data_IF_501156681215
#
_entry.id   IF_501156681215
#
_cell.length_a   1.000
_cell.length_b   1.000
_cell.length_c   1.000
_cell.angle_alpha   90.00
_cell.angle_beta   90.00
_cell.angle_gamma   90.00
#
_symmetry.space_group_name_H-M   'P 1'
#
loop_
_entity.id
_entity.type
_entity.pdbx_description
1 polymer ?
#
# COMPACT_ATOMS: atom_id res chain seq x y z
N UNK A 1 4.80 18.70 18.74
CA UNK A 1 5.78 18.11 18.26
C UNK A 1 5.29 17.01 17.92
N UNK A 2 5.39 16.18 16.69
CA UNK A 2 5.32 14.84 16.28
C UNK A 2 5.03 13.57 17.23
N UNK A 3 4.15 13.23 17.61
CA UNK A 3 4.30 12.08 18.51
C UNK A 3 5.19 10.70 17.79
N UNK A 4 6.72 10.10 18.26
CA UNK A 4 7.38 9.22 17.23
C UNK A 4 6.47 7.70 17.89
N UNK A 5 5.67 7.10 17.26
CA UNK A 5 5.32 5.49 17.85
C UNK A 5 6.14 4.89 18.78
N UNK A 6 7.42 5.05 18.16
CA UNK A 6 7.64 4.14 19.03
C UNK A 6 8.87 4.45 20.59
N UNK A 7 8.09 6.08 20.66
CA UNK A 7 8.45 6.36 22.18
C UNK A 7 6.90 6.18 23.35
N UNK A 8 5.86 5.65 22.55
CA UNK A 8 5.01 5.03 23.45
C UNK A 8 5.47 3.82 23.94
N UNK A 9 4.54 2.88 25.08
CA UNK A 9 5.03 1.73 26.63
C UNK A 9 3.78 0.85 25.61
N UNK A 10 4.53 -0.29 25.18
CA UNK A 10 3.00 -1.02 24.90
C UNK A 10 1.93 -1.97 26.08
N UNK A 11 3.01 -1.59 27.48
CA UNK A 11 2.49 -1.59 28.85
C UNK A 11 1.19 -1.02 28.94
N UNK A 12 1.53 0.42 28.64
CA UNK A 12 0.45 1.19 28.51
C UNK A 12 -0.81 1.30 27.84
N UNK A 13 0.03 1.02 26.48
CA UNK A 13 -1.19 0.52 25.41
C UNK A 13 -2.07 -0.53 26.17
N UNK A 14 -1.68 -1.80 26.64
CA UNK A 14 -2.31 -2.54 27.14
C UNK A 14 -3.47 -2.55 28.09
N UNK A 15 -2.83 -1.49 28.87
CA UNK A 15 -3.64 -0.65 30.52
C UNK A 15 -4.84 0.04 29.60
N UNK A 16 -4.86 0.61 28.43
CA UNK A 16 -5.86 0.89 27.44
C UNK A 16 -6.63 0.36 27.36
N UNK A 17 -6.69 -0.74 27.22
CA UNK A 17 -7.83 -1.96 26.71
C UNK A 17 -8.27 -2.61 27.86
N UNK A 18 -7.64 -3.08 29.35
CA UNK A 18 -7.96 -3.07 30.51
C UNK A 18 -8.96 -2.11 31.19
N UNK A 19 -8.52 -0.99 30.85
CA UNK A 19 -9.40 0.33 31.73
C UNK A 19 -10.81 -0.16 30.79
N UNK A 20 -10.84 -0.05 29.31
CA UNK A 20 -12.12 -0.20 28.71
C UNK A 20 -13.06 -1.29 28.81
N UNK A 21 -12.20 -2.82 29.42
CA UNK A 21 -12.60 -4.14 29.41
C UNK A 21 -13.93 -3.84 31.20
N UNK A 22 -12.84 -3.36 31.81
CA UNK A 22 -13.10 -3.20 33.69
C UNK A 22 -13.52 -2.54 33.81
N UNK A 23 -13.90 -1.08 32.90
CA UNK A 23 -14.41 0.63 33.10
C UNK A 23 -13.59 0.90 35.25
N UNK A 24 -12.80 0.72 34.97
CA UNK A 24 -11.73 0.83 36.54
C UNK A 24 -10.47 0.60 36.91
N UNK A 25 -9.44 2.13 36.75
CA UNK A 25 -7.98 2.21 36.78
C UNK A 25 -7.16 0.95 37.41
N UNK A 26 -8.05 1.00 39.10
CA UNK A 26 -7.24 -0.13 39.65
C UNK A 26 -7.13 -1.45 39.68
N UNK A 27 -8.68 -1.66 38.88
CA UNK A 27 -9.08 -3.57 38.73
C UNK A 27 -8.18 -3.84 37.20
N UNK A 28 -8.05 -2.56 36.11
CA UNK A 28 -7.02 -2.40 35.22
C UNK A 28 -5.31 -2.85 35.33
N UNK A 29 -5.13 -1.98 36.57
CA UNK A 29 -3.94 -1.97 37.10
C UNK A 29 -3.71 -3.03 37.13
N UNK A 30 -3.78 -4.35 38.34
CA UNK A 30 -3.84 -5.50 38.57
C UNK A 30 -3.58 -6.36 37.42
N UNK A 31 -4.25 -6.27 35.88
CA UNK A 31 -4.31 -7.14 35.21
C UNK A 31 -2.87 -7.09 34.35
N UNK A 32 -2.48 -5.88 34.08
CA UNK A 32 -1.03 -5.41 33.64
C UNK A 32 -0.23 -5.89 34.17
N UNK A 33 -0.41 -5.55 35.85
CA UNK A 33 0.98 -5.73 36.90
C UNK A 33 1.45 -4.70 36.88
N UNK A 34 0.76 -3.71 37.27
CA UNK A 34 1.17 -2.34 37.48
C UNK A 34 0.74 -1.94 38.38
N UNK A 35 1.00 -1.34 40.17
CA UNK A 35 0.47 -0.10 40.65
C UNK A 35 -0.58 0.86 40.26
N UNK A 36 -1.49 1.50 40.91
CA UNK A 36 -2.91 2.21 40.23
C UNK A 36 -1.80 3.08 39.94
N UNK A 37 -1.30 4.29 41.05
CA UNK A 37 -0.03 5.30 40.76
C UNK A 37 0.72 4.85 39.20
N UNK A 38 1.25 3.89 38.82
CA UNK A 38 1.54 3.60 37.82
C UNK A 38 0.64 3.74 36.81
N UNK A 39 -0.18 3.47 36.43
CA UNK A 39 -0.81 3.24 35.20
C UNK A 39 -1.72 4.54 35.44
N UNK A 40 -1.94 5.39 36.32
CA UNK A 40 -2.36 6.34 36.31
C UNK A 40 -1.81 7.68 35.46
N UNK A 41 -0.27 7.57 35.93
CA UNK A 41 0.67 8.27 35.48
C UNK A 41 0.81 7.77 34.07
N UNK A 42 0.70 6.46 33.35
CA UNK A 42 1.11 5.99 32.11
C UNK A 42 0.20 6.24 31.18
N UNK A 43 -1.22 6.44 31.92
CA UNK A 43 -2.30 6.63 31.12
C UNK A 43 -1.99 8.72 30.83
N UNK A 44 -1.81 9.09 31.67
CA UNK A 44 -1.92 10.86 31.86
C UNK A 44 -0.45 11.06 30.97
N UNK A 45 0.87 9.55 30.73
CA UNK A 45 1.67 10.32 29.68
C UNK A 45 0.95 9.96 28.11
N UNK A 46 0.20 9.42 28.34
CA UNK A 46 -0.10 8.68 26.51
C UNK A 46 -1.11 9.62 26.37
N UNK A 47 -1.91 10.36 27.14
CA UNK A 47 -3.34 11.67 26.94
C UNK A 47 -2.36 12.55 26.35
N UNK A 48 -1.20 13.03 27.12
CA UNK A 48 0.00 13.95 26.66
C UNK A 48 0.58 13.51 25.38
N UNK A 49 1.06 12.74 25.09
CA UNK A 49 1.72 12.18 24.05
C UNK A 49 0.38 12.27 22.94
N UNK A 50 -0.72 11.81 22.57
CA UNK A 50 -1.70 12.06 21.79
C UNK A 50 -2.10 13.33 21.58
N UNK A 51 -2.57 14.16 22.84
CA UNK A 51 -3.09 15.25 23.07
C UNK A 51 -4.46 15.50 23.39
N UNK A 52 -5.41 14.05 23.70
CA UNK A 52 -6.65 13.86 24.01
C UNK A 52 -6.86 13.37 25.29
N UNK A 53 -7.70 13.37 26.12
CA UNK A 53 -7.76 12.28 27.38
C UNK A 53 -8.78 11.34 26.59
N UNK A 54 -8.84 10.13 26.94
CA UNK A 54 -9.31 9.28 26.66
C UNK A 54 -10.27 8.66 27.48
N UNK A 55 -10.34 8.82 28.42
CA UNK A 55 -11.20 8.35 29.66
C UNK A 55 -11.75 9.83 30.31
N UNK A 56 -13.43 9.08 30.69
CA UNK A 56 -13.75 10.10 31.39
C UNK A 56 -14.43 9.61 32.65
N UNK A 57 -14.18 10.14 33.66
CA UNK A 57 -15.12 9.35 34.95
C UNK A 57 -16.47 9.61 35.47
N UNK A 58 -17.11 8.62 35.75
CA UNK A 58 -18.52 8.84 35.68
C UNK A 58 -19.14 7.80 36.79
N UNK A 59 -20.26 8.46 37.27
CA UNK A 59 -20.88 7.10 38.39
C UNK A 59 -20.69 5.71 38.51
N UNK A 60 -20.41 5.59 37.03
CA UNK A 60 -20.53 3.94 36.60
C UNK A 60 -18.67 3.71 35.95
N UNK A 61 -18.11 4.29 36.58
CA UNK A 61 -16.70 4.21 36.61
C UNK A 61 -16.28 4.96 35.17
N UNK A 62 -14.75 4.63 34.49
CA UNK A 62 -14.32 4.93 33.65
C UNK A 62 -14.39 4.39 32.13
N UNK A 63 -15.48 5.55 31.31
CA UNK A 63 -15.99 5.37 30.34
C UNK A 63 -15.01 5.95 29.53
N UNK A 64 -14.95 5.46 27.89
CA UNK A 64 -13.90 6.37 26.32
C UNK A 64 -14.46 7.24 26.35
N UNK A 65 -13.88 8.55 26.09
CA UNK A 65 -14.22 9.38 24.98
C UNK A 65 -14.31 8.73 23.79
N UNK A 66 -14.69 9.61 22.73
CA UNK A 66 -15.05 9.12 21.38
C UNK A 66 -13.63 9.49 20.78
N UNK A 67 -12.47 9.77 21.23
CA UNK A 67 -11.25 10.03 20.83
C UNK A 67 -10.43 8.95 21.55
N UNK A 68 -10.51 8.47 22.23
CA UNK A 68 -10.27 7.67 23.42
C UNK A 68 -10.69 6.00 22.85
N UNK A 69 -12.07 5.61 22.01
CA UNK A 69 -12.62 4.60 21.49
C UNK A 69 -11.48 4.62 20.39
N UNK A 70 -11.10 5.33 19.74
CA UNK A 70 -10.38 5.48 18.24
C UNK A 70 -8.81 4.98 18.29
N UNK A 71 -8.38 5.29 19.54
CA UNK A 71 -7.08 5.25 19.97
C UNK A 71 -7.15 3.73 20.71
N UNK A 72 -7.67 3.40 21.76
CA UNK A 72 -8.27 1.97 21.95
C UNK A 72 -8.61 0.74 21.06
N UNK A 73 -9.11 0.94 19.68
CA UNK A 73 -9.64 0.19 18.50
C UNK A 73 -8.19 0.00 17.96
N UNK A 74 -7.42 1.07 17.66
CA UNK A 74 -5.62 0.98 16.88
C UNK A 74 -4.92 0.30 17.90
N UNK A 75 -4.92 0.81 19.19
CA UNK A 75 -3.68 -0.10 19.86
C UNK A 75 -4.07 -1.61 20.46
N UNK A 76 -5.80 -2.13 20.24
CA UNK A 76 -5.85 -3.40 19.91
C UNK A 76 -5.37 -3.67 18.62
N UNK A 77 -5.75 -3.20 17.60
CA UNK A 77 -4.57 -4.21 16.52
C UNK A 77 -3.33 -4.50 16.71
N UNK A 78 -2.83 -3.08 17.15
CA UNK A 78 -1.55 -3.25 17.13
C UNK A 78 -0.68 -4.25 17.55
N UNK A 79 -1.72 -4.40 19.00
CA UNK A 79 -1.01 -5.62 20.30
C UNK A 79 -1.34 -6.96 19.40
N UNK A 80 -2.60 -6.91 18.58
CA UNK A 80 -2.54 -8.34 17.92
C UNK A 80 -1.89 -8.32 17.02
N UNK A 81 -1.37 -7.32 15.88
CA UNK A 81 -0.38 -7.54 14.89
C UNK A 81 1.19 -8.33 15.60
N UNK A 82 1.29 -7.94 16.66
CA UNK A 82 2.55 -8.09 17.75
C UNK A 82 2.57 -9.91 18.43
N UNK A 83 1.09 -9.68 18.34
CA UNK A 83 0.96 -11.02 18.98
C UNK A 83 1.02 -12.07 17.92
N UNK A 84 0.03 -12.29 16.71
CA UNK A 84 0.32 -12.64 15.56
C UNK A 84 1.47 -12.99 14.86
N UNK A 85 2.24 -11.69 15.12
CA UNK A 85 4.05 -12.52 14.64
C UNK A 85 4.70 -12.96 15.85
N UNK A 86 4.41 -12.69 17.41
CA UNK A 86 5.42 -13.45 18.13
C UNK A 86 4.64 -14.84 19.00
N UNK A 87 3.39 -15.37 17.98
CA UNK A 87 2.69 -16.71 17.91
C UNK A 87 3.87 -17.65 17.21
N UNK A 88 4.81 -18.46 18.44
CA UNK A 88 5.10 -19.87 18.31
C UNK A 88 6.88 -19.03 17.98
N UNK A 89 7.25 -17.84 18.08
CA UNK A 89 8.82 -17.49 17.94
C UNK A 89 9.12 -17.85 19.39
N UNK A 90 9.07 -18.44 20.64
CA UNK A 90 9.31 -18.56 21.89
C UNK A 90 8.57 -19.88 22.40
N UNK A 91 9.54 -20.70 22.88
CA UNK A 91 9.36 -22.15 23.11
C UNK A 91 9.26 -21.77 24.57
N UNK A 92 9.60 -20.78 25.39
CA UNK A 92 9.89 -20.59 26.79
C UNK A 92 8.50 -19.93 27.28
N UNK A 93 8.40 -18.62 26.52
CA UNK A 93 6.74 -17.80 26.71
C UNK A 93 5.61 -18.17 25.82
N UNK A 94 4.49 -18.29 26.27
CA UNK A 94 3.28 -18.62 25.44
C UNK A 94 3.22 -16.77 25.48
N UNK A 95 3.67 -16.06 25.61
CA UNK A 95 3.14 -14.77 25.44
C UNK A 95 4.27 -13.13 25.51
N UNK A 96 5.29 -14.24 24.43
CA UNK A 96 6.82 -12.97 24.18
C UNK A 96 6.38 -11.87 23.83
N UNK A 97 5.55 -11.62 23.27
CA UNK A 97 5.35 -10.07 23.09
C UNK A 97 4.81 -8.90 24.11
N UNK A 98 4.49 -9.39 25.22
CA UNK A 98 4.05 -8.82 26.67
C UNK A 98 5.71 -8.54 27.35
N UNK A 99 6.91 -8.87 26.32
CA UNK A 99 8.07 -8.87 27.26
C UNK A 99 8.74 -7.66 26.50
N UNK A 100 8.56 -7.80 25.10
CA UNK A 100 9.26 -6.59 24.32
C UNK A 100 8.86 -5.25 24.34
N UNK A 101 9.67 -4.70 24.41
CA UNK A 101 9.60 -3.42 24.16
C UNK A 101 9.65 -2.54 23.07
N UNK A 102 9.28 -1.22 23.01
CA UNK A 102 9.35 -0.64 21.27
C UNK A 102 10.87 0.24 20.98
N UNK A 103 11.87 0.23 22.17
CA UNK A 103 13.21 0.65 21.75
C UNK A 103 13.63 -0.92 21.15
N UNK A 104 13.06 -2.12 21.66
CA UNK A 104 13.85 -3.55 21.16
C UNK A 104 13.10 -3.69 19.69
N UNK A 105 11.78 -3.31 19.54
CA UNK A 105 11.24 -3.55 18.35
C UNK A 105 11.84 -1.72 17.29
N UNK A 106 12.05 -0.90 17.19
CA UNK A 106 12.91 -0.08 16.83
C UNK A 106 14.08 -0.25 16.22
N UNK A 107 14.68 -0.84 17.32
CA UNK A 107 16.08 -1.35 17.03
C UNK A 107 16.24 -2.40 16.23
N UNK A 108 15.47 -3.21 16.52
CA UNK A 108 15.23 -4.48 15.26
C UNK A 108 14.85 -4.14 13.64
N UNK A 109 13.60 -3.17 13.77
CA UNK A 109 13.73 -2.83 12.59
C UNK A 109 14.53 -2.02 11.72
N UNK A 110 15.17 -0.81 12.44
CA UNK A 110 15.79 -0.10 11.72
C UNK A 110 17.33 -1.48 11.34
N UNK A 111 17.54 -2.54 11.89
CA UNK A 111 18.78 -3.32 11.24
C UNK A 111 17.92 -4.12 10.28
N UNK A 112 16.84 -4.46 10.32
CA UNK A 112 15.91 -5.30 9.27
C UNK A 112 16.04 -3.94 7.65
N UNK A 113 15.84 -3.12 8.19
CA UNK A 113 16.08 -2.26 6.64
C UNK A 113 17.61 -1.69 6.32
N UNK A 114 18.46 -1.93 7.45
CA UNK A 114 19.86 -0.98 6.85
C UNK A 114 20.42 -2.25 6.47
N UNK A 115 20.42 -3.57 6.71
CA UNK A 115 21.13 -4.59 6.35
C UNK A 115 22.63 -5.00 7.26
N UNK A 116 22.95 -3.87 8.18
CA UNK A 116 23.64 -4.00 8.90
C UNK A 116 23.54 -3.05 9.87
N UNK A 117 24.52 -3.76 11.30
CA UNK A 117 24.40 -2.51 12.52
C UNK A 117 24.56 -1.70 12.52
N UNK A 118 25.95 -1.22 11.40
CA UNK A 118 26.58 -0.35 11.69
C UNK A 118 25.66 0.98 10.78
N UNK A 119 25.17 0.31 9.77
CA UNK A 119 24.49 1.20 8.97
C UNK A 119 22.90 1.55 9.83
N UNK A 120 22.24 0.76 10.27
CA UNK A 120 21.09 0.66 11.28
C UNK A 120 21.59 1.76 12.26
N UNK A 121 22.36 1.80 12.67
CA UNK A 121 23.15 2.86 14.25
C UNK A 121 22.77 4.53 13.11
N UNK A 122 23.52 4.04 12.30
CA UNK A 122 23.82 5.55 11.31
C UNK A 122 22.61 6.30 10.58
N UNK A 123 21.20 4.97 10.54
CA UNK A 123 20.13 5.65 9.93
C UNK A 123 19.04 5.83 11.49
N UNK A 124 19.56 5.64 12.72
CA UNK A 124 18.35 5.96 13.69
C UNK A 124 19.33 6.41 14.54
N UNK A 125 18.25 6.52 15.58
CA UNK A 125 19.17 7.37 16.73
C UNK A 125 19.80 6.88 18.34
N UNK A 126 20.06 5.60 17.53
CA UNK A 126 20.48 4.42 18.62
C UNK A 126 21.83 4.77 17.93
N UNK A 127 22.81 4.10 19.53
CA UNK A 127 24.54 3.87 18.71
C UNK A 127 24.26 2.48 18.46
N UNK A 128 25.31 2.13 17.84
CA UNK A 128 25.72 0.54 17.24
C UNK A 128 25.68 -0.40 17.84
N UNK A 129 26.06 -0.05 19.27
CA UNK A 129 25.93 -0.97 20.60
C UNK A 129 24.71 -0.93 21.13
N UNK A 130 23.38 0.09 20.90
CA UNK A 130 22.30 0.08 21.28
C UNK A 130 21.70 -1.15 20.71
N UNK A 131 21.75 -0.76 18.90
CA UNK A 131 20.85 -1.98 18.54
C UNK A 131 21.66 -3.51 18.51
N UNK A 132 22.70 -3.47 18.53
CA UNK A 132 23.48 -4.36 18.82
C UNK A 132 22.95 -5.65 20.28
N UNK A 133 22.82 -4.47 21.52
CA UNK A 133 21.93 -5.15 22.89
C UNK A 133 20.77 -5.38 22.60
N UNK A 134 19.94 -4.14 22.41
CA UNK A 134 18.39 -4.59 21.60
C UNK A 134 17.97 -5.75 20.90
N UNK A 135 18.47 -6.25 20.05
CA UNK A 135 18.41 -7.41 18.94
C UNK A 135 18.95 -8.20 19.70
N UNK A 136 19.69 -8.69 20.44
CA UNK A 136 20.59 -9.59 21.34
C UNK A 136 19.76 -9.90 22.45
N UNK A 137 18.95 -8.95 23.25
CA UNK A 137 17.89 -9.11 24.50
C UNK A 137 16.97 -9.67 23.67
N UNK A 138 16.46 -9.69 22.54
CA UNK A 138 15.22 -9.31 21.74
C UNK A 138 15.05 -11.42 21.22
N UNK A 139 16.63 -11.90 20.84
CA UNK A 139 16.85 -13.25 20.80
C UNK A 139 16.53 -14.11 21.72
N UNK A 140 17.26 -13.36 22.42
CA UNK A 140 17.56 -13.91 24.01
C UNK A 140 16.61 -14.17 24.21
N UNK A 141 15.58 -13.32 24.82
CA UNK A 141 13.59 -13.37 25.29
C UNK A 141 13.33 -14.44 24.51
N UNK A 142 13.12 -14.52 23.51
CA UNK A 142 12.67 -15.22 22.50
C UNK A 142 13.13 -16.74 22.45
N UNK A 143 14.49 -16.94 22.39
CA UNK A 143 15.62 -18.43 23.01
C UNK A 143 15.42 -18.73 21.15
N UNK A 144 15.83 -17.76 20.45
CA UNK A 144 16.04 -18.05 19.30
C UNK A 144 16.62 -17.06 18.75
N UNK A 145 17.26 -17.11 17.17
CA UNK A 145 17.70 -16.10 16.53
C UNK A 145 16.47 -15.74 15.37
N UNK A 146 17.11 -14.10 14.93
CA UNK A 146 16.10 -13.58 14.50
C UNK A 146 16.70 -13.08 13.00
N UNK A 147 18.15 -13.13 13.27
CA UNK A 147 18.83 -12.51 12.02
C UNK A 147 20.17 -13.60 12.06
N UNK A 148 20.53 -13.45 10.51
CA UNK A 148 21.53 -14.12 10.49
C UNK A 148 22.42 -13.46 9.59
N UNK A 149 23.79 -13.77 9.66
CA UNK A 149 25.12 -12.95 9.15
C UNK A 149 25.63 -13.61 8.09
N UNK A 150 25.06 -13.28 6.89
CA UNK A 150 25.83 -14.05 5.34
C UNK A 150 26.76 -12.93 4.90
N UNK A 151 28.10 -13.21 4.89
CA UNK A 151 29.47 -12.60 4.98
C UNK A 151 29.09 -10.93 5.68
N UNK A 152 29.35 -9.85 5.14
CA UNK A 152 29.19 -8.42 5.75
C UNK A 152 27.52 -7.78 5.87
N UNK A 153 26.60 -8.67 5.59
CA UNK A 153 25.27 -8.42 5.71
C UNK A 153 24.49 -9.04 6.56
N UNK A 154 23.60 -8.38 6.71
CA UNK A 154 22.52 -9.24 7.84
C UNK A 154 20.97 -9.30 7.36
N UNK A 155 20.40 -10.66 7.81
CA UNK A 155 19.45 -10.87 6.66
C UNK A 155 18.58 -11.65 7.78
N UNK A 156 17.35 -10.80 7.56
CA UNK A 156 16.17 -11.62 8.17
C UNK A 156 15.74 -13.29 7.75
N UNK A 157 15.85 -14.33 9.32
CA UNK A 157 15.68 -15.58 8.78
C UNK A 157 13.81 -15.44 9.15
N UNK A 158 13.04 -16.62 8.32
CA UNK A 158 11.54 -16.36 8.38
C UNK A 158 10.82 -16.38 9.89
N UNK A 159 11.31 -15.99 10.65
CA UNK A 159 10.98 -15.85 11.96
C UNK A 159 10.93 -14.09 12.31
N UNK A 160 12.65 -13.65 11.99
CA UNK A 160 12.53 -12.23 11.79
C UNK A 160 11.86 -11.93 10.63
N UNK A 161 11.72 -11.89 9.85
CA UNK A 161 10.69 -11.44 8.77
C UNK A 161 9.34 -11.29 9.09
N UNK A 162 8.46 -12.47 9.86
CA UNK A 162 7.32 -12.25 10.57
C UNK A 162 7.12 -11.05 11.60
N UNK A 163 8.22 -11.06 12.39
CA UNK A 163 8.38 -10.15 13.43
C UNK A 163 8.50 -8.55 12.91
N UNK A 164 9.33 -8.65 12.23
CA UNK A 164 9.38 -7.49 11.08
C UNK A 164 7.98 -6.95 10.61
N UNK A 165 7.21 -7.91 10.00
CA UNK A 165 5.87 -7.54 9.26
C UNK A 165 4.85 -6.82 10.48
N UNK A 166 4.74 -8.07 11.55
CA UNK A 166 3.87 -7.44 12.60
C UNK A 166 4.14 -6.23 13.28
N UNK A 167 5.57 -6.37 13.69
CA UNK A 167 6.23 -4.33 14.33
C UNK A 167 5.45 -3.54 13.40
N UNK A 168 5.91 -3.47 11.86
CA UNK A 168 5.97 -2.31 11.00
C UNK A 168 3.97 -1.99 10.76
N UNK A 169 3.35 -3.38 10.93
CA UNK A 169 1.96 -3.09 10.90
C UNK A 169 1.22 -2.77 12.75
N UNK A 170 2.05 -2.90 13.34
CA UNK A 170 1.76 -2.70 14.84
C UNK A 170 1.91 -0.54 14.95
N UNK A 171 3.09 -0.14 13.69
CA UNK A 171 3.73 0.90 14.17
C UNK A 171 2.52 1.67 13.03
N UNK A 172 2.23 1.18 12.05
CA UNK A 172 1.39 1.60 10.82
C UNK A 172 -0.24 1.85 11.78
N UNK A 173 -0.54 1.02 12.59
CA UNK A 173 -2.33 1.51 13.31
C UNK A 173 -1.98 2.71 14.61
N UNK A 174 -0.42 2.89 15.50
CA UNK A 174 -0.44 3.47 16.24
C UNK A 174 -0.44 5.04 15.21
N UNK A 175 0.30 5.15 13.94
CA UNK A 175 0.45 6.38 13.17
C UNK A 175 -1.08 6.70 12.87
N UNK A 176 -1.81 5.60 12.22
CA UNK A 176 -3.22 5.81 12.01
C UNK A 176 -4.03 6.11 13.06
N UNK A 177 -3.48 5.78 14.14
CA UNK A 177 -4.46 6.45 15.38
C UNK A 177 -4.02 7.84 15.59
N UNK A 178 -3.12 8.35 15.44
CA UNK A 178 -2.82 9.62 15.84
C UNK A 178 -2.76 10.53 14.30
N UNK A 179 -3.30 10.39 13.28
CA UNK A 179 -3.95 10.50 12.11
C UNK A 179 -5.12 11.50 12.05
N UNK A 180 -6.19 9.71 12.68
CA UNK A 180 -7.82 9.95 12.76
C UNK A 180 -7.92 10.87 13.94
N UNK A 181 -7.44 11.11 14.95
CA UNK A 181 -7.65 12.15 15.99
C UNK A 181 -7.27 13.25 15.69
N UNK A 182 -5.74 13.28 15.19
CA UNK A 182 -5.41 14.86 15.08
C UNK A 182 -6.17 15.82 13.46
N UNK A 183 -6.66 15.21 12.84
CA UNK A 183 -7.61 15.25 11.87
C UNK A 183 -7.98 16.94 11.66
N UNK A 184 -8.66 17.04 13.62
CA UNK A 184 -9.56 18.61 13.83
C UNK A 184 -8.51 19.19 13.93
N UNK A 185 -7.17 19.00 14.24
CA UNK A 185 -6.00 20.24 14.61
C UNK A 185 -5.71 21.22 13.23
N UNK A 186 -5.92 20.41 12.36
CA UNK A 186 -5.59 21.26 10.92
C UNK A 186 -3.81 21.23 10.48
N UNK A 187 -3.48 20.39 11.53
CA UNK A 187 -1.62 20.32 11.21
C UNK A 187 -1.36 19.08 11.08
N UNK A 188 -0.03 18.71 10.06
CA UNK A 188 0.28 17.36 9.66
C UNK A 188 0.03 17.32 8.26
N UNK A 189 0.98 16.55 7.39
CA UNK A 189 0.36 16.44 6.55
C UNK A 189 0.34 14.43 6.56
N UNK A 190 -0.71 14.06 6.29
CA UNK A 190 -1.14 12.59 6.04
C UNK A 190 -0.55 11.83 5.01
N UNK A 191 0.37 10.88 5.35
CA UNK A 191 0.70 9.87 4.05
C UNK A 191 -0.19 9.08 3.84
N UNK A 192 -0.56 8.70 2.33
CA UNK A 192 -0.88 8.04 1.42
C UNK A 192 0.38 7.16 1.10
N UNK A 193 0.46 5.81 1.26
CA UNK A 193 1.49 5.11 0.77
C UNK A 193 1.15 4.09 -0.41
N UNK A 194 0.99 4.27 -1.43
CA UNK A 194 0.39 2.73 -2.13
C UNK A 194 1.41 2.35 -3.19
N UNK A 195 0.95 1.02 -3.97
CA UNK A 195 1.54 0.74 -5.10
C UNK A 195 0.48 0.98 -6.26
N UNK A 196 1.09 1.31 -7.62
CA UNK A 196 0.42 1.65 -9.08
C UNK A 196 0.65 0.07 -9.67
N UNK A 197 -0.10 -0.51 -9.83
CA UNK A 197 0.28 -1.67 -11.27
C UNK A 197 0.34 -1.03 -12.63
N UNK A 198 0.50 -1.19 -13.37
CA UNK A 198 1.10 -0.85 -15.10
C UNK A 198 -0.41 -0.28 -15.74
N UNK A 199 -1.90 -0.62 -15.77
CA UNK A 199 -2.79 -0.09 -15.77
C UNK A 199 -3.18 0.74 -15.46
N UNK A 200 -2.63 1.01 -13.85
CA UNK A 200 -3.64 2.26 -13.08
C UNK A 200 -2.67 3.67 -13.39
N UNK A 201 -1.63 3.67 -13.55
CA UNK A 201 -0.26 4.63 -13.43
C UNK A 201 -0.99 5.98 -14.21
N UNK A 202 -1.32 5.31 -15.77
CA UNK A 202 -1.19 6.56 -16.68
C UNK A 202 -2.59 7.34 -16.62
N UNK A 203 -3.73 6.58 -15.61
CA UNK A 203 -5.13 7.89 -16.05
C UNK A 203 -5.63 7.43 -14.31
N UNK A 204 -6.20 6.55 -13.76
CA UNK A 204 -6.46 6.20 -12.62
C UNK A 204 -6.25 6.88 -11.39
N UNK A 205 -4.63 6.72 -10.98
CA UNK A 205 -4.14 7.04 -10.09
C UNK A 205 -3.74 8.52 -10.35
N UNK A 206 -3.25 9.62 -11.33
CA UNK A 206 -2.85 10.42 -11.64
C UNK A 206 -4.19 11.40 -11.47
N UNK A 207 -5.10 10.84 -12.01
CA UNK A 207 -6.86 11.55 -11.54
C UNK A 207 -6.98 11.92 -10.41
N UNK A 208 -7.18 10.32 -9.91
CA UNK A 208 -7.55 10.51 -7.83
C UNK A 208 -6.83 11.59 -7.22
N UNK A 209 -5.54 11.36 -7.49
CA UNK A 209 -4.01 12.17 -6.46
C UNK A 209 -4.71 13.50 -6.98
N UNK A 210 -5.05 13.68 -7.91
CA UNK A 210 -5.20 15.94 -8.72
C UNK A 210 -6.49 16.02 -7.77
N UNK A 211 -7.90 15.10 -7.88
CA UNK A 211 -8.57 15.37 -7.66
C UNK A 211 -8.44 15.29 -5.83
N UNK A 212 -7.80 15.05 -4.86
CA UNK A 212 -7.50 14.49 -3.37
C UNK A 212 -7.02 15.89 -3.31
N UNK A 213 -5.54 15.86 -3.92
CA UNK A 213 -4.76 17.06 -3.92
C UNK A 213 -5.53 18.52 -3.75
N UNK A 214 -6.59 18.63 -4.97
CA UNK A 214 -7.12 19.77 -4.62
C UNK A 214 -8.17 20.30 -3.39
N UNK A 215 -8.64 18.79 -2.99
CA UNK A 215 -9.59 18.77 -1.98
C UNK A 215 -9.27 18.57 -0.12
N UNK A 216 -8.10 18.63 -0.02
CA UNK A 216 -7.42 18.18 1.34
C UNK A 216 -5.74 18.10 0.53
N UNK A 217 -5.65 19.58 1.11
CA UNK A 217 -3.98 20.24 1.19
C UNK A 217 -3.21 19.18 2.15
N UNK A 218 -3.52 18.08 3.06
CA UNK A 218 -2.83 17.60 3.83
C UNK A 218 -2.47 16.24 3.24
N UNK A 219 -3.22 15.92 2.28
CA UNK A 219 -2.89 14.44 1.87
C UNK A 219 -1.48 14.32 1.11
N UNK A 220 -0.59 13.56 1.39
CA UNK A 220 0.55 13.48 0.81
C UNK A 220 0.53 11.77 0.08
N UNK A 221 1.70 11.50 -0.73
CA UNK A 221 1.55 10.57 -1.42
C UNK A 221 2.71 9.59 -1.69
N UNK A 222 2.67 8.65 -1.34
CA UNK A 222 4.62 7.44 -1.69
C UNK A 222 3.51 6.90 -2.67
N UNK A 223 4.16 6.88 -3.80
CA UNK A 223 3.70 5.79 -5.07
C UNK A 223 5.03 4.66 -4.53
N UNK A 224 4.78 3.85 -4.87
CA UNK A 224 5.07 2.06 -5.18
C UNK A 224 5.24 1.69 -6.86
N UNK A 225 6.02 2.00 -7.50
CA UNK A 225 5.54 1.54 -9.16
C UNK A 225 6.12 0.49 -9.25
N UNK A 226 5.53 -1.04 -9.66
CA UNK A 226 6.02 -2.09 -9.41
C UNK A 226 4.78 -3.40 -10.48
N UNK A 227 5.45 -4.56 -10.89
CA UNK A 227 4.36 -5.57 -10.97
C UNK A 227 3.85 -6.23 -9.52
N UNK A 228 3.31 -6.81 -10.09
CA UNK A 228 2.69 -7.51 -8.67
C UNK A 228 3.29 -7.93 -7.97
N UNK A 229 4.09 -9.08 -8.33
CA UNK A 229 5.63 -9.76 -7.74
C UNK A 229 6.62 -8.93 -6.71
N UNK A 230 6.16 -7.35 -7.04
CA UNK A 230 7.30 -6.41 -6.88
C UNK A 230 6.60 -6.00 -5.60
N UNK A 231 5.21 -5.64 -5.81
CA UNK A 231 4.07 -5.18 -4.68
C UNK A 231 3.96 -5.53 -3.77
N UNK A 232 3.45 -6.77 -3.99
CA UNK A 232 2.97 -7.70 -3.27
C UNK A 232 3.19 -8.11 -1.13
N UNK A 233 4.79 -8.07 -1.09
CA UNK A 233 5.04 -8.29 -0.29
C UNK A 233 5.22 -6.91 0.63
N UNK A 234 5.74 -5.54 -0.09
CA UNK A 234 5.17 -4.16 0.63
C UNK A 234 3.84 -4.26 0.92
N UNK A 235 2.95 -4.26 0.50
CA UNK A 235 1.74 -4.57 0.58
C UNK A 235 1.47 -5.58 2.24
N UNK A 236 1.93 -6.74 2.51
CA UNK A 236 2.00 -7.44 3.82
C UNK A 236 2.80 -6.88 4.24
N UNK A 237 3.90 -6.41 4.05
CA UNK A 237 4.71 -5.69 5.24
C UNK A 237 3.87 -4.29 5.31
N UNK A 238 3.14 -4.08 5.48
CA UNK A 238 2.81 -2.39 5.43
C UNK A 238 3.69 -1.27 5.04
N UNK A 239 4.65 -1.71 4.44
CA UNK A 239 5.23 -0.47 3.43
C UNK A 239 4.29 0.52 2.97
N UNK A 240 2.97 -0.47 2.17
CA UNK A 240 1.82 0.45 1.16
C UNK A 240 0.87 0.26 2.19
N UNK A 241 -0.58 0.57 1.39
CA UNK A 241 -1.58 0.29 2.67
C UNK A 241 -2.30 -0.42 1.08
N UNK A 242 -2.34 -0.07 0.27
CA UNK A 242 -3.06 -0.70 -0.50
C UNK A 242 -2.31 -0.39 -2.09
N UNK A 243 -3.28 -1.45 -3.14
CA UNK A 243 -2.38 -1.52 -4.54
C UNK A 243 -3.41 -1.45 -5.50
N UNK A 244 -3.41 -0.30 -6.33
CA UNK A 244 -4.12 0.16 -7.45
C UNK A 244 -3.93 -0.50 -8.95
N UNK A 245 -4.94 -1.30 -9.44
CA UNK A 245 -4.93 -2.14 -11.10
C UNK A 245 -5.56 -2.95 -10.60
N UNK A 246 -4.76 -4.27 -11.97
CA UNK A 246 -5.70 -5.51 -12.54
C UNK A 246 -5.62 -5.99 -11.04
N UNK A 247 -6.65 -6.63 -10.95
CA UNK A 247 -7.24 -7.88 -10.20
C UNK A 247 -6.83 -9.11 -10.26
N UNK A 248 -6.68 -9.84 -9.41
CA UNK A 248 -6.39 -11.47 -9.33
C UNK A 248 -7.96 -12.05 -9.86
N UNK A 249 -7.75 -13.15 -10.68
CA UNK A 249 -8.73 -13.82 -10.54
C UNK A 249 -8.90 -14.98 -9.71
N UNK A 250 -8.52 -14.80 -8.40
CA UNK A 250 -8.72 -15.85 -7.80
C UNK A 250 -8.46 -15.05 -6.16
N UNK A 251 -9.52 -16.03 -4.87
CA UNK A 251 -9.25 -15.21 -4.25
C UNK A 251 -7.27 -15.48 -3.26
N UNK A 252 -7.44 -14.34 -2.51
CA UNK A 252 -6.14 -14.28 -1.70
C UNK A 252 -6.35 -14.38 -0.17
N UNK A 253 -6.02 -15.40 0.65
CA UNK A 253 -6.24 -16.00 2.04
C UNK A 253 -5.95 -14.40 2.61
N UNK A 254 -4.95 -13.53 2.39
CA UNK A 254 -4.82 -12.34 3.98
C UNK A 254 -5.21 -11.45 2.92
N UNK A 255 -5.61 -11.32 1.93
CA UNK A 255 -5.69 -9.81 0.97
C UNK A 255 -7.14 -9.70 0.72
N UNK A 256 -7.73 -8.38 0.84
CA UNK A 256 -9.13 -8.19 -0.18
C UNK A 256 -8.94 -7.78 -1.05
N UNK A 257 -10.00 -7.62 -2.07
CA UNK A 257 -9.41 -6.94 -3.13
C UNK A 257 -10.72 -6.20 -3.57
N UNK A 258 -11.25 -4.95 -3.77
CA UNK A 258 -12.02 -4.33 -4.58
C UNK A 258 -12.10 -3.76 -5.63
N UNK A 259 -13.30 -4.26 -6.66
CA UNK A 259 -13.53 -4.02 -8.33
C UNK A 259 -14.06 -2.58 -7.91
N UNK A 260 -13.29 -1.84 -9.13
CA UNK A 260 -13.26 -0.52 -9.39
C UNK A 260 -14.70 -0.45 -11.01
N UNK A 261 -13.50 -0.87 -11.73
CA UNK A 261 -14.25 -0.92 -13.20
C UNK A 261 -13.57 -2.32 -14.01
N UNK A 262 -14.54 -2.01 -15.26
CA UNK A 262 -13.67 -3.25 -15.88
C UNK A 262 -12.90 -2.93 -17.41
N UNK A 263 -11.55 -3.28 -17.71
CA UNK A 263 -11.09 -2.66 -18.65
C UNK A 263 -11.52 -3.93 -20.29
N UNK A 264 -11.07 -3.73 -21.14
CA UNK A 264 -11.03 -4.87 -22.49
C UNK A 264 -9.64 -3.59 -22.90
N UNK A 265 -8.92 -4.99 -23.93
CA UNK A 265 -8.30 -4.68 -24.72
C UNK A 265 -8.40 -4.22 -25.79
N UNK A 266 -7.60 -3.38 -26.56
CA UNK A 266 -8.02 -2.59 -27.89
C UNK A 266 -6.42 -2.73 -28.92
N UNK A 267 -6.67 -3.20 -30.25
CA UNK A 267 -5.37 -2.70 -30.73
C UNK A 267 -5.14 -1.52 -31.22
N UNK A 268 -4.55 -1.03 -30.62
CA UNK A 268 -3.68 0.26 -30.90
C UNK A 268 -2.47 0.76 -31.76
N UNK A 269 -2.73 2.26 -32.52
CA UNK A 269 -1.65 2.69 -33.56
C UNK A 269 -1.79 3.85 -32.98
N UNK A 270 -0.86 4.93 -34.23
CA UNK A 270 -1.16 6.00 -34.40
C UNK A 270 -1.98 6.41 -35.20
N UNK A 271 -2.49 7.61 -34.68
CA UNK A 271 -3.75 8.18 -35.87
C UNK A 271 -3.90 8.49 -37.23
N UNK A 272 -2.71 8.22 -37.45
CA UNK A 272 -2.09 8.36 -38.79
C UNK A 272 -1.58 6.68 -39.69
N UNK A 273 -2.08 5.73 -38.88
CA UNK A 273 -1.74 4.42 -39.43
C UNK A 273 -2.57 4.10 -40.51
N UNK A 274 -1.94 3.46 -41.54
CA UNK A 274 -3.25 3.10 -42.71
C UNK A 274 -4.59 2.14 -42.46
N UNK A 275 -4.11 1.51 -41.07
CA UNK A 275 -5.46 0.59 -40.39
C UNK A 275 -6.86 1.90 -39.42
N UNK A 276 -5.58 2.85 -39.41
CA UNK A 276 -6.60 3.96 -38.06
C UNK A 276 -8.26 4.39 -38.95
N UNK A 277 -8.39 4.25 -39.88
CA UNK A 277 -10.04 4.54 -40.95
C UNK A 277 -10.91 3.16 -41.00
N UNK A 278 -10.36 2.04 -40.49
CA UNK A 278 -10.82 0.45 -40.70
C UNK A 278 -11.57 0.06 -39.56
N UNK A 279 -13.05 0.15 -40.26
CA UNK A 279 -13.34 -0.45 -38.57
C UNK A 279 -13.61 -1.34 -38.15
N UNK A 280 -13.39 -2.58 -39.13
CA UNK A 280 -12.83 -3.67 -38.67
C UNK A 280 -11.64 -4.60 -39.74
N UNK A 281 -10.73 -4.43 -39.46
CA UNK A 281 -9.68 -4.76 -40.25
C UNK A 281 -9.80 -6.56 -39.87
N UNK A 282 -9.45 -7.08 -40.86
CA UNK A 282 -9.06 -8.94 -41.17
C UNK A 282 -7.89 -9.03 -40.39
N UNK A 283 -8.13 -10.17 -40.21
CA UNK A 283 -6.59 -10.93 -39.40
C UNK A 283 -5.54 -10.88 -40.19
N UNK A 284 -5.35 -11.25 -41.86
CA UNK A 284 -4.49 -10.69 -42.55
C UNK A 284 -4.04 -9.31 -43.10
N UNK A 285 -4.72 -8.66 -42.87
CA UNK A 285 -4.75 -7.31 -42.48
C UNK A 285 -3.58 -7.06 -41.20
N UNK A 286 -4.08 -7.27 -40.26
CA UNK A 286 -3.85 -6.75 -38.89
C UNK A 286 -2.40 -7.93 -38.71
N UNK A 287 -1.65 -8.96 -39.55
CA UNK A 287 -0.98 -9.64 -39.50
C UNK A 287 0.20 -8.98 -40.91
N UNK A 288 0.32 -8.06 -41.72
CA UNK A 288 0.73 -7.44 -43.04
C UNK A 288 1.85 -6.20 -41.93
N UNK A 289 1.11 -5.93 -40.49
CA UNK A 289 1.65 -4.59 -40.45
C UNK A 289 2.91 -5.23 -38.80
N UNK A 290 3.78 -4.45 -38.78
CA UNK A 290 4.86 -4.44 -37.44
C UNK A 290 3.73 -5.01 -35.83
N UNK A 291 4.18 -5.85 -35.00
CA UNK A 291 3.45 -5.34 -34.08
C UNK A 291 4.54 -5.19 -32.79
N UNK A 292 4.30 -4.39 -31.60
CA UNK A 292 5.18 -4.25 -30.63
C UNK A 292 4.21 -5.02 -29.38
N UNK A 293 4.74 -5.83 -29.15
CA UNK A 293 4.36 -7.17 -28.13
C UNK A 293 5.13 -6.43 -26.95
N UNK A 294 4.27 -7.38 -25.57
CA UNK A 294 4.63 -7.38 -23.91
C UNK A 294 5.97 -8.48 -24.13
N UNK A 295 6.32 -7.90 -23.30
CA UNK A 295 7.21 -9.28 -22.57
C UNK A 295 6.73 -10.69 -22.20
N UNK A 296 7.88 -11.73 -22.71
CA UNK A 296 7.57 -12.85 -22.76
C UNK A 296 6.78 -13.12 -21.37
N UNK A 297 5.95 -13.84 -21.49
CA UNK A 297 5.05 -14.31 -20.04
C UNK A 297 4.25 -13.63 -19.05
N UNK A 298 3.68 -12.23 -19.84
CA UNK A 298 3.07 -11.48 -19.29
C UNK A 298 1.15 -12.11 -19.84
N UNK A 299 0.31 -11.26 -19.33
CA UNK A 299 -1.00 -11.78 -19.70
C UNK A 299 -1.52 -11.13 -20.91
N UNK A 300 -0.64 -9.58 -21.33
CA UNK A 300 -1.01 -8.83 -22.70
C UNK A 300 -0.33 -9.85 -23.95
N UNK A 301 0.83 -10.60 -23.55
CA UNK A 301 1.41 -11.48 -24.55
C UNK A 301 0.64 -12.62 -25.09
N UNK A 302 0.20 -12.91 -23.69
CA UNK A 302 -0.64 -14.57 -24.08
C UNK A 302 -1.79 -14.39 -24.92
N UNK A 303 -2.60 -12.74 -24.54
CA UNK A 303 -3.80 -11.81 -25.27
C UNK A 303 -3.30 -12.22 -26.99
N UNK A 304 -2.46 -11.41 -27.04
CA UNK A 304 -1.48 -11.54 -27.99
C UNK A 304 -1.06 -12.78 -29.52
N UNK A 305 -1.18 -13.63 -28.59
CA UNK A 305 -0.65 -15.26 -29.17
C UNK A 305 -2.24 -15.71 -30.04
N UNK A 306 -2.97 -15.48 -28.81
CA UNK A 306 -4.30 -15.73 -28.75
C UNK A 306 -4.97 -15.07 -29.96
N UNK A 307 -4.52 -13.61 -29.85
CA UNK A 307 -5.49 -13.21 -31.45
C UNK A 307 -4.75 -13.97 -32.54
N UNK A 308 -3.65 -14.21 -32.82
CA UNK A 308 -2.95 -14.99 -34.03
C UNK A 308 -2.94 -16.73 -33.97
N UNK A 309 -3.27 -16.89 -32.97
CA UNK A 309 -3.06 -18.36 -32.85
C UNK A 309 -2.62 -19.03 -33.85
N UNK A 310 -2.92 -20.05 -34.64
CA UNK A 310 -2.16 -20.84 -35.74
C UNK A 310 -2.13 -20.35 -37.27
N UNK A 311 -2.45 -18.88 -37.25
CA UNK A 311 -3.08 -18.30 -38.34
C UNK A 311 -1.07 -17.66 -38.64
N UNK A 312 -1.50 -16.48 -39.57
CA UNK A 312 -0.37 -16.15 -39.93
C UNK A 312 0.51 -14.86 -38.82
N UNK A 313 1.43 -15.36 -38.32
CA UNK A 313 1.93 -14.30 -37.28
C UNK A 313 3.11 -13.10 -37.69
N UNK A 314 2.29 -11.78 -37.85
CA UNK A 314 3.00 -10.85 -37.83
C UNK A 314 4.60 -10.38 -37.76
N UNK A 315 5.74 -9.73 -37.86
CA UNK A 315 6.79 -9.58 -37.43
C UNK A 315 6.86 -8.97 -36.44
N UNK A 316 7.32 -9.04 -34.96
CA UNK A 316 7.98 -8.21 -33.67
C UNK A 316 8.95 -7.89 -33.35
N UNK A 317 9.13 -6.95 -33.81
CA UNK A 317 10.29 -6.27 -33.98
C UNK A 317 11.01 -5.88 -32.95
N UNK A 318 9.57 -5.22 -31.87
CA UNK A 318 10.20 -4.81 -30.69
C UNK A 318 9.48 -5.39 -29.74
N UNK A 319 9.84 -6.17 -28.53
CA UNK A 319 9.70 -6.30 -27.14
C UNK A 319 9.82 -5.21 -26.16
N UNK A 320 8.57 -4.70 -25.73
CA UNK A 320 8.24 -3.76 -24.68
C UNK A 320 7.15 -3.69 -23.87
N UNK A 321 7.35 -3.06 -22.65
CA UNK A 321 6.12 -2.52 -21.78
C UNK A 321 5.89 -1.97 -21.41
N UNK A 322 6.82 -0.66 -21.74
CA UNK A 322 6.87 0.75 -21.68
C UNK A 322 5.90 1.65 -22.35
N UNK A 323 4.83 1.62 -21.82
CA UNK A 323 3.42 2.77 -22.66
C UNK A 323 4.07 4.24 -22.86
N UNK A 324 5.42 4.62 -22.10
CA UNK A 324 5.97 6.21 -23.28
C UNK A 324 6.83 5.26 -24.78
N UNK A 325 7.44 4.20 -24.32
CA UNK A 325 7.95 3.91 -25.38
C UNK A 325 7.09 3.42 -26.68
N UNK A 326 5.96 2.37 -26.32
CA UNK A 326 5.18 2.44 -27.45
C UNK A 326 4.37 3.06 -27.77
N UNK A 327 4.06 4.54 -26.91
CA UNK A 327 3.38 5.90 -27.78
C UNK A 327 4.02 6.23 -28.59
N UNK A 328 5.65 6.61 -28.77
CA UNK A 328 6.63 6.86 -29.20
C UNK A 328 6.67 6.52 -30.33
N UNK A 329 6.76 4.92 -30.47
CA UNK A 329 7.16 4.18 -31.91
C UNK A 329 5.80 4.42 -32.41
N UNK A 330 4.70 4.25 -32.24
CA UNK A 330 3.29 4.30 -32.65
C UNK A 330 2.87 5.17 -32.99
N UNK A 331 3.33 6.83 -32.56
CA UNK A 331 3.14 7.80 -33.70
C UNK A 331 4.38 7.97 -34.60
N UNK A 332 5.39 6.84 -34.87
CA UNK A 332 6.24 7.42 -35.73
C UNK A 332 6.65 6.45 -36.69
N UNK A 333 5.95 5.56 -36.78
CA UNK A 333 5.57 4.07 -37.64
C UNK A 333 4.61 3.27 -37.66
N UNK A 334 4.21 2.49 -38.25
CA UNK A 334 3.12 1.41 -38.74
C UNK A 334 3.00 0.70 -38.02
N UNK A 335 3.22 1.03 -36.85
CA UNK A 335 3.09 -0.70 -35.44
C UNK A 335 1.73 -0.60 -34.81
N UNK A 336 1.08 -1.61 -34.65
CA UNK A 336 0.32 -2.17 -34.03
C UNK A 336 0.75 -2.35 -32.35
N UNK A 337 0.21 -2.59 -31.57
CA UNK A 337 -0.08 -3.39 -30.37
C UNK A 337 -1.43 -3.55 -29.40
N UNK A 338 -1.50 -4.50 -28.48
CA UNK A 338 -2.40 -4.78 -27.55
C UNK A 338 -1.73 -3.78 -26.55
N UNK A 339 -3.08 -2.98 -26.26
CA UNK A 339 -3.44 -2.33 -24.77
C UNK A 339 -4.47 -1.69 -24.49
N UNK A 340 -4.64 -1.82 -22.89
CA UNK A 340 -5.92 -0.75 -22.37
C UNK A 340 -5.98 0.55 -23.02
N UNK A 341 -7.30 0.86 -23.14
CA UNK A 341 -7.26 2.45 -23.54
C UNK A 341 -6.84 3.34 -22.89
N UNK A 342 -7.19 3.04 -21.23
CA UNK A 342 -6.72 3.67 -19.84
C UNK A 342 -4.89 4.33 -20.12
N UNK A 343 -4.61 3.48 -20.49
CA UNK A 343 -2.40 3.14 -21.08
C UNK A 343 -2.69 4.38 -21.45
N UNK A 344 -3.02 4.59 -22.43
CA UNK A 344 -2.78 5.57 -23.91
C UNK A 344 -3.76 6.93 -23.78
N UNK A 345 -4.48 6.72 -23.09
CA UNK A 345 -5.83 7.77 -22.47
C UNK A 345 -5.47 9.34 -23.14
N UNK A 346 -4.70 9.67 -22.96
CA UNK A 346 -3.60 11.28 -23.10
C UNK A 346 -3.46 11.18 -24.40
N UNK A 347 -2.44 10.30 -24.93
CA UNK A 347 -2.32 10.24 -26.75
C UNK A 347 -3.63 9.56 -27.32
N UNK A 348 -4.74 9.23 -26.80
CA UNK A 348 -6.21 8.80 -27.71
C UNK A 348 -7.02 10.39 -27.68
N UNK A 349 -6.77 11.08 -26.28
CA UNK A 349 -7.29 12.07 -26.16
C UNK A 349 -6.91 13.68 -26.87
N UNK A 350 -5.31 13.20 -26.88
CA UNK A 350 -4.80 14.08 -28.02
C UNK A 350 -4.64 14.06 -29.35
N UNK A 351 -5.38 12.81 -29.94
CA UNK A 351 -5.59 12.62 -31.01
C UNK A 351 -4.25 12.34 -32.09
N UNK A 352 -3.41 12.00 -30.71
CA UNK A 352 -1.90 11.16 -31.00
C UNK A 352 -1.68 9.55 -31.53
N UNK A 353 -2.85 8.94 -31.24
CA UNK A 353 -3.18 7.46 -31.09
C UNK A 353 -4.34 7.35 -31.57
N UNK A 354 -4.92 6.00 -32.16
CA UNK A 354 -6.06 5.76 -32.40
C UNK A 354 -6.50 4.14 -31.83
N UNK A 355 -7.27 3.70 -31.40
CA UNK A 355 -8.12 2.44 -31.37
C UNK A 355 -8.44 1.90 -32.71
N UNK A 356 -7.35 1.09 -33.03
CA UNK A 356 -8.05 -0.10 -34.44
C UNK A 356 -8.82 -1.12 -34.07
N UNK A 357 -9.89 -1.26 -34.77
CA UNK A 357 -11.30 -2.46 -34.29
C UNK A 357 -12.01 -2.13 -33.17
N UNK A 358 -12.81 -3.18 -33.03
CA UNK A 358 -13.69 -2.91 -31.50
C UNK A 358 -12.53 -3.69 -30.56
N UNK A 359 -12.73 -3.79 -29.05
CA UNK A 359 -12.37 -3.96 -28.44
C UNK A 359 -12.42 -5.24 -27.93
N UNK A 360 -10.93 -6.50 -27.54
CA UNK A 360 -11.64 -7.63 -28.13
C UNK A 360 -12.02 -7.92 -26.91
N UNK A 361 -13.02 -9.46 -26.92
CA UNK A 361 -13.69 -9.45 -26.10
C UNK A 361 -13.96 -10.57 -25.11
N UNK A 362 -12.83 -11.48 -25.52
CA UNK A 362 -12.41 -12.33 -24.78
C UNK A 362 -10.93 -11.73 -23.11
N UNK A 363 -11.02 -10.59 -23.59
CA UNK A 363 -9.94 -9.56 -23.22
C UNK A 363 -9.94 -8.76 -21.80
N UNK A 364 -11.57 -9.02 -21.05
CA UNK A 364 -11.99 -8.60 -20.03
C UNK A 364 -10.90 -8.50 -18.91
N UNK A 365 -10.72 -7.35 -17.91
CA UNK A 365 -9.91 -7.39 -16.95
C UNK A 365 -11.01 -6.76 -15.79
N UNK A 366 -10.47 -6.82 -14.85
CA UNK A 366 -11.35 -5.73 -13.77
C UNK A 366 -10.17 -5.14 -13.08
N UNK A 367 -10.38 -3.74 -12.81
CA UNK A 367 -9.15 -2.86 -12.51
C UNK A 367 -10.04 -2.57 -10.99
N UNK A 368 -8.86 -2.27 -9.81
CA UNK A 368 -9.71 -2.31 -8.61
C UNK A 368 -8.51 -2.00 -7.66
N UNK A 369 -8.59 -2.20 -6.19
CA UNK A 369 -7.76 -2.06 -4.99
C UNK A 369 -7.74 -3.26 -4.52
N UNK A 370 -6.46 -3.24 -3.93
CA UNK A 370 -5.84 -4.86 -3.06
C UNK A 370 -5.43 -4.15 -2.15
N UNK A 371 -6.12 -4.61 -0.80
CA UNK A 371 -5.86 -4.25 0.35
C UNK A 371 -5.28 -5.65 1.30
N UNK A 372 -4.79 -5.41 2.80
CA UNK A 372 -4.45 -6.23 3.39
C UNK A 372 -5.96 -6.24 4.17
N UNK A 373 -6.76 -7.75 4.73
CA UNK A 373 -7.77 -8.17 5.06
C UNK A 373 -7.89 -7.42 6.55
N UNK A 374 -6.73 -7.40 6.94
CA UNK A 374 -6.77 -6.54 8.30
C UNK A 374 -6.41 -4.70 8.30
N UNK A 375 -6.28 -4.54 7.26
CA UNK A 375 -5.76 -3.13 7.15
C UNK A 375 -7.51 -2.29 7.73
N UNK A 376 -7.17 -1.18 7.87
CA UNK A 376 -8.70 -0.45 8.17
C UNK A 376 -7.97 1.25 7.77
N UNK A 377 -8.41 1.25 6.90
CA UNK A 377 -7.42 2.92 6.30
C UNK A 377 -8.44 4.26 7.21
N UNK A 378 -7.75 5.06 7.63
CA UNK A 378 -7.71 6.54 7.74
C UNK A 378 -8.92 7.05 7.80
N UNK A 379 -9.26 7.94 7.71
CA UNK A 379 -10.43 9.36 7.27
C UNK A 379 -9.98 9.51 6.10
N UNK A 380 -8.55 9.96 6.09
CA UNK A 380 -8.11 11.03 4.52
C UNK A 380 -7.80 9.82 3.78
N UNK A 381 -7.20 8.10 4.12
CA UNK A 381 -7.23 7.05 3.03
C UNK A 381 -8.44 6.94 2.23
N UNK A 382 -9.54 6.65 3.56
CA UNK A 382 -11.19 6.20 3.15
C UNK A 382 -11.44 7.20 2.10
N UNK A 383 -10.92 8.75 2.13
CA UNK A 383 -11.37 9.59 0.98
C UNK A 383 -10.87 9.62 -0.32
N UNK A 384 -9.26 8.68 -0.30
CA UNK A 384 -9.20 8.83 -1.61
C UNK A 384 -9.07 7.57 -2.56
N UNK A 385 -9.51 6.33 -1.11
CA UNK A 385 -10.25 5.33 -1.73
C UNK A 385 -11.66 5.53 -2.62
N UNK A 386 -12.67 6.57 -2.59
CA UNK A 386 -13.77 7.09 -2.61
C UNK A 386 -13.33 8.25 -3.79
N UNK A 387 -11.75 8.91 -4.05
CA UNK A 387 -11.82 9.17 -5.31
C UNK A 387 -11.10 8.43 -6.45
N UNK A 388 -10.69 7.00 -5.97
CA UNK A 388 -9.84 6.50 -6.90
C UNK A 388 -11.68 5.68 -7.48
N UNK A 389 -12.56 5.61 -6.34
CA UNK A 389 -13.92 4.73 -6.94
C UNK A 389 -14.35 6.42 -7.90
N UNK A 390 -14.52 7.27 -7.74
CA UNK A 390 -15.06 8.42 -8.42
C UNK A 390 -13.84 8.29 -10.08
N UNK A 391 -12.87 8.53 -9.94
CA UNK A 391 -11.94 8.45 -11.21
C UNK A 391 -11.96 7.47 -11.91
N UNK A 392 -12.65 6.14 -11.64
CA UNK A 392 -12.83 5.06 -12.38
C UNK A 392 -14.53 4.89 -12.99
N UNK A 393 -15.47 5.87 -12.68
CA UNK A 393 -16.60 6.01 -12.82
C UNK A 393 -16.52 6.96 -14.03
N UNK A 394 -15.23 8.24 -13.94
CA UNK A 394 -15.79 9.62 -14.07
C UNK A 394 -15.41 9.38 -16.10
N UNK A 395 -15.17 8.07 -16.35
CA UNK A 395 -14.71 8.14 -18.26
C UNK A 395 -15.87 7.46 -18.54
N UNK A 396 -17.39 6.87 -17.96
CA UNK A 396 -18.40 6.52 -18.49
C UNK A 396 -19.34 7.43 -19.43
N UNK A 397 -18.98 8.46 -19.07
CA UNK A 397 -19.81 9.66 -19.26
C UNK A 397 -19.51 11.00 -20.21
N UNK A 398 -17.74 11.15 -20.55
CA UNK A 398 -17.23 11.92 -21.45
C UNK A 398 -16.82 11.61 -22.66
N UNK A 399 -17.94 11.88 -23.58
CA UNK A 399 -17.41 11.71 -25.15
C UNK A 399 -17.34 13.96 -25.17
N UNK A 400 -16.11 13.99 -24.49
CA UNK A 400 -16.42 15.72 -24.82
C UNK A 400 -14.59 15.96 -24.44
N UNK A 401 -13.90 16.34 -25.25
CA UNK A 401 -12.40 16.99 -25.04
C UNK A 401 -12.53 17.89 -24.51
N UNK A 402 -11.49 18.50 -23.54
CA UNK A 402 -11.40 19.32 -22.61
C UNK A 402 -10.71 20.64 -24.05
N UNK A 403 -11.49 21.96 -23.97
CA UNK A 403 -11.09 23.15 -24.54
C UNK A 403 -9.53 23.25 -24.21
N UNK A 404 -8.22 23.18 -24.82
CA UNK A 404 -7.13 23.14 -24.29
C UNK A 404 -6.72 24.74 -25.33
N UNK A 405 -7.59 25.55 -25.93
CA UNK A 405 -6.86 27.00 -26.23
C UNK A 405 -6.14 27.99 -25.41
N UNK A 406 -6.16 27.66 -24.26
CA UNK A 406 -5.34 28.61 -23.37
C UNK A 406 -4.26 27.96 -22.81
N UNK A 407 -3.52 26.77 -22.74
CA UNK A 407 -2.86 26.39 -22.14
C UNK A 407 -1.66 26.84 -23.12
N UNK A 408 -0.46 27.89 -22.47
CA UNK A 408 0.37 28.06 -22.40
C UNK A 408 1.36 27.38 -21.37
N UNK A 409 2.47 26.73 -21.69
CA UNK A 409 3.18 25.72 -20.76
C UNK A 409 2.87 24.40 -21.54
N UNK A 410 3.64 23.57 -22.66
CA UNK A 410 3.92 21.75 -22.43
C UNK A 410 3.31 21.01 -21.61
#
# INVERSE_FOLDING_TARGET
MATDPFDLNLRHLRALLAIREHGSITAAADVVSLSQPALTQGLAKLERQFGYTFFERRSGGMVPTPMGEIVIERARAALDHLSQAAKGLSGVFHYPERLMTMTQLRAFLALAEAGSFAAAAHGSTLSQTAVHRAVGDLEQMIGGKLVERRGRAVWLNPAGKRLARGTRLAVAEIVAALADIGRDSGSGSELIAFGALPLARPYLVPAAMARMARSDPRAAFKVLEGSWRELVEPLRDGVIDMVVGALRPFEIADLYQLPLSEDRLVIAAGSQHPLAKVDKPTMEQLASYPWIVAPANSPLREQWEKLFGAGKVPATPVECGSVMIIGRLLTEGDFLTLLSPDQVALQIRSGLLTQVGPPLEDSKRVVGITTRRSWRPTATQRRFLEMLGEAAKGERVAGAPPDLRESGWV
#
